data_IF_957823807303
#
_entry.id   IF_957823807303
#
_cell.length_a   1.000
_cell.length_b   1.000
_cell.length_c   1.000
_cell.angle_alpha   90.00
_cell.angle_beta   90.00
_cell.angle_gamma   90.00
#
_symmetry.space_group_name_H-M   'P 1'
#
loop_
_entity.id
_entity.type
_entity.pdbx_description
1 polymer ?
#
# COMPACT_ATOMS: atom_id res chain seq x y z
N UNK A 1 -27.52 1.16 17.03
CA UNK A 1 -27.05 0.63 18.02
C UNK A 1 -25.50 0.77 18.01
N UNK A 2 -25.33 1.79 18.62
CA UNK A 2 -23.81 2.45 18.98
C UNK A 2 -23.16 2.18 19.91
N UNK A 3 -22.02 0.69 19.73
CA UNK A 3 -21.27 -0.13 21.05
C UNK A 3 -20.03 1.13 21.09
N UNK A 4 -20.41 1.20 22.17
CA UNK A 4 -19.11 1.71 23.17
C UNK A 4 -17.81 1.06 23.41
N UNK A 5 -17.25 1.03 22.48
CA UNK A 5 -15.72 1.04 22.35
C UNK A 5 -15.33 -0.08 22.41
N UNK A 6 -15.40 -1.12 20.93
CA UNK A 6 -14.33 -1.97 20.94
C UNK A 6 -12.67 -1.67 21.49
N UNK A 7 -12.85 -1.91 22.63
CA UNK A 7 -10.96 -2.00 23.64
C UNK A 7 -10.15 -2.74 21.92
N UNK A 8 -8.98 -1.94 21.29
CA UNK A 8 -8.41 -2.46 20.75
C UNK A 8 -7.29 -4.31 20.76
N UNK A 9 -7.70 -4.72 21.69
CA UNK A 9 -7.42 -5.83 22.18
C UNK A 9 -8.39 -6.53 22.16
N UNK A 10 -9.79 -6.80 22.28
CA UNK A 10 -10.46 -7.07 21.43
C UNK A 10 -10.60 -7.82 20.12
N UNK A 11 -10.16 -6.66 19.26
CA UNK A 11 -9.59 -6.67 17.43
C UNK A 11 -8.99 -7.34 17.42
N UNK A 12 -7.27 -7.22 18.08
CA UNK A 12 -6.28 -8.37 17.90
C UNK A 12 -6.57 -9.96 18.27
N UNK A 13 -8.01 -10.31 19.39
CA UNK A 13 -7.68 -11.23 19.83
C UNK A 13 -8.96 -12.26 18.58
N UNK A 14 -10.08 -11.12 18.40
CA UNK A 14 -10.99 -11.41 17.32
C UNK A 14 -10.08 -11.91 16.05
N UNK A 15 -9.29 -10.88 15.41
CA UNK A 15 -8.52 -11.41 14.40
C UNK A 15 -7.49 -12.45 14.40
N UNK A 16 -7.32 -12.65 15.46
CA UNK A 16 -6.25 -14.00 15.64
C UNK A 16 -6.75 -15.07 15.73
N UNK A 17 -7.82 -15.35 16.32
CA UNK A 17 -8.68 -16.36 16.35
C UNK A 17 -9.58 -16.89 14.86
N UNK A 18 -9.70 -15.57 13.84
CA UNK A 18 -10.23 -15.80 12.83
C UNK A 18 -9.04 -16.42 11.87
N UNK A 19 -8.24 -15.82 12.00
CA UNK A 19 -6.84 -16.44 11.13
C UNK A 19 -6.87 -18.11 11.76
N UNK A 20 -6.57 -18.05 13.11
CA UNK A 20 -6.67 -19.50 13.47
C UNK A 20 -7.40 -20.37 13.09
N UNK A 21 -9.13 -19.99 12.88
CA UNK A 21 -9.90 -20.86 12.20
C UNK A 21 -9.48 -21.72 10.99
N UNK A 22 -9.10 -20.43 9.78
CA UNK A 22 -8.97 -20.83 8.65
C UNK A 22 -7.20 -21.26 8.63
N UNK A 23 -6.64 -21.39 9.24
CA UNK A 23 -5.22 -22.19 9.19
C UNK A 23 -5.89 -23.31 9.25
N UNK A 24 -6.36 -23.98 10.82
CA UNK A 24 -7.16 -24.91 10.98
C UNK A 24 -7.83 -26.09 9.75
N UNK A 25 -8.51 -25.28 9.39
CA UNK A 25 -9.17 -25.60 7.81
C UNK A 25 -7.99 -26.05 6.73
N UNK A 26 -7.16 -25.74 7.08
CA UNK A 26 -5.59 -25.35 5.72
C UNK A 26 -4.77 -26.07 6.23
N UNK A 27 -4.01 -27.29 6.99
CA UNK A 27 -3.23 -27.65 7.86
C UNK A 27 -2.03 -27.57 7.36
N UNK A 28 -1.94 -27.59 5.62
CA UNK A 28 -0.79 -27.93 4.91
C UNK A 28 -0.34 -26.92 4.51
N UNK A 29 -1.19 -25.80 4.63
CA UNK A 29 -1.29 -24.07 3.64
C UNK A 29 -0.02 -23.25 4.50
N UNK A 30 0.87 -22.36 3.88
CA UNK A 30 1.43 -21.18 3.91
C UNK A 30 0.61 -20.39 4.21
N UNK A 31 0.88 -19.60 5.03
CA UNK A 31 0.12 -18.39 5.41
C UNK A 31 0.67 -16.67 5.15
N UNK A 32 0.49 -16.04 4.55
CA UNK A 32 0.73 -14.57 4.01
C UNK A 32 -0.21 -13.78 4.91
N UNK A 33 0.22 -12.94 6.41
CA UNK A 33 -0.63 -12.30 6.68
C UNK A 33 -0.52 -10.99 6.37
N UNK A 34 -1.34 -10.14 5.48
CA UNK A 34 -1.04 -8.29 5.34
C UNK A 34 -2.03 -7.41 6.24
N UNK A 35 -1.36 -7.30 7.52
CA UNK A 35 -1.75 -6.04 8.40
C UNK A 35 -1.65 -4.85 8.38
N UNK A 36 -2.21 -4.11 8.73
CA UNK A 36 -2.13 -2.59 9.42
C UNK A 36 -0.96 -2.37 10.16
N UNK A 37 -0.81 -1.40 10.68
CA UNK A 37 0.50 -0.19 11.50
C UNK A 37 0.27 -1.17 12.78
N UNK A 38 1.29 -1.28 13.30
CA UNK A 38 1.40 -2.32 14.92
C UNK A 38 1.06 -3.55 14.91
N UNK A 39 0.30 -4.22 14.08
CA UNK A 39 -0.40 -5.38 14.08
C UNK A 39 0.30 -6.88 14.26
N UNK A 40 1.71 -6.75 13.43
CA UNK A 40 2.93 -7.58 12.89
C UNK A 40 3.51 -7.78 14.29
N UNK A 41 3.21 -6.42 15.28
CA UNK A 41 4.24 -6.59 16.80
C UNK A 41 4.07 -7.73 17.54
N UNK A 42 5.14 -8.71 18.00
CA UNK A 42 5.32 -9.69 18.75
C UNK A 42 5.64 -8.89 20.58
N UNK A 43 5.78 -9.72 21.35
CA UNK A 43 5.67 -9.57 22.78
C UNK A 43 4.57 -8.91 23.19
N UNK A 44 4.89 -7.95 24.31
CA UNK A 44 3.98 -7.11 25.31
C UNK A 44 3.45 -5.99 24.53
N UNK A 45 1.96 -5.46 23.56
CA UNK A 45 1.78 -4.17 23.04
C UNK A 45 1.69 -2.97 24.58
N UNK A 46 1.58 -2.04 24.63
CA UNK A 46 1.30 -1.35 25.63
C UNK A 46 0.36 -1.51 25.72
N UNK A 47 -1.46 -1.37 24.78
CA UNK A 47 -2.65 -0.45 25.20
C UNK A 47 -3.26 -1.99 24.60
N UNK A 48 -2.63 -3.02 23.93
CA UNK A 48 -3.48 -4.03 23.61
C UNK A 48 -3.43 -5.13 24.15
N UNK A 49 -2.49 -5.35 24.97
CA UNK A 49 -1.49 -6.34 25.84
C UNK A 49 -0.82 -7.61 25.09
N UNK A 50 -0.91 -7.96 23.85
CA UNK A 50 -0.51 -8.11 22.39
C UNK A 50 -1.26 -7.69 21.33
N UNK A 51 -0.66 -7.27 20.48
CA UNK A 51 -1.01 -7.17 19.04
C UNK A 51 -1.59 -8.41 18.38
N UNK A 52 -1.90 -8.65 17.29
CA UNK A 52 -2.58 -9.94 16.45
C UNK A 52 -1.24 -10.93 16.42
N UNK A 53 -0.27 -10.34 16.29
CA UNK A 53 0.98 -11.39 15.92
C UNK A 53 1.47 -12.62 17.54
N UNK A 54 1.49 -11.45 18.28
CA UNK A 54 1.46 -12.20 19.82
C UNK A 54 0.51 -13.09 19.61
N UNK A 55 -0.72 -12.58 19.42
CA UNK A 55 -1.89 -13.35 19.65
C UNK A 55 -1.94 -14.88 18.61
N UNK A 56 -1.53 -14.64 17.97
CA UNK A 56 -1.19 -15.92 16.86
C UNK A 56 -0.50 -17.25 17.75
N UNK A 57 0.59 -16.84 18.39
CA UNK A 57 1.52 -17.31 18.72
C UNK A 57 1.02 -18.13 19.76
N UNK A 58 0.08 -17.46 20.48
CA UNK A 58 -0.54 -17.72 21.68
C UNK A 58 -2.08 -18.92 21.47
N UNK A 59 -2.37 -18.73 20.25
CA UNK A 59 -3.69 -19.41 19.99
C UNK A 59 -3.40 -20.71 19.05
N UNK A 60 -2.06 -20.44 18.51
CA UNK A 60 -2.06 -21.72 16.93
C UNK A 60 -0.28 -22.28 18.03
N UNK A 61 0.18 -21.48 18.93
CA UNK A 61 1.75 -22.22 19.22
C UNK A 61 2.76 -22.01 18.59
N UNK A 62 2.55 -21.09 17.04
CA UNK A 62 3.32 -20.85 16.02
C UNK A 62 3.69 -19.74 16.24
N UNK A 63 5.37 -19.41 15.88
CA UNK A 63 5.77 -18.28 15.90
C UNK A 63 5.88 -17.58 14.77
N UNK A 64 5.13 -16.74 14.52
CA UNK A 64 5.12 -16.09 12.85
C UNK A 64 6.63 -15.14 12.78
N UNK A 65 6.74 -15.13 11.71
CA UNK A 65 7.76 -14.64 11.14
C UNK A 65 7.62 -12.97 10.51
N UNK A 66 7.73 -11.97 11.71
CA UNK A 66 7.38 -10.86 11.60
C UNK A 66 7.98 -9.66 10.72
N UNK A 67 7.50 -9.19 9.82
CA UNK A 67 7.82 -8.01 9.08
C UNK A 67 7.43 -6.45 9.01
N UNK A 68 8.15 -5.81 9.70
CA UNK A 68 7.88 -4.40 9.82
C UNK A 68 8.54 -3.43 8.73
N UNK A 69 7.37 -3.00 7.83
CA UNK A 69 7.62 -2.24 6.56
C UNK A 69 7.34 -0.75 6.83
N UNK A 70 7.07 -0.07 7.47
CA UNK A 70 6.41 1.50 7.96
C UNK A 70 7.24 2.20 8.84
N UNK A 71 8.39 1.87 9.18
CA UNK A 71 9.42 2.66 10.10
C UNK A 71 10.44 3.25 9.71
N UNK A 72 10.96 2.33 8.33
CA UNK A 72 11.98 2.76 7.41
C UNK A 72 11.19 3.34 6.05
N UNK A 73 10.28 3.99 5.84
CA UNK A 73 9.74 4.28 4.54
C UNK A 73 9.80 5.37 4.62
N UNK A 74 9.70 6.58 3.70
CA UNK A 74 9.63 7.90 3.06
C UNK A 74 8.42 7.89 3.85
N UNK A 75 8.65 9.89 4.32
CA UNK A 75 7.24 10.12 4.87
C UNK A 75 7.02 11.59 4.42
N UNK A 76 5.90 12.35 4.14
CA UNK A 76 5.15 13.00 3.75
C UNK A 76 6.58 14.34 3.59
N UNK A 77 7.25 14.34 4.74
CA UNK A 77 8.35 15.34 4.70
C UNK A 77 9.54 15.49 4.89
N UNK A 78 10.42 14.83 3.80
CA UNK A 78 11.95 14.53 4.23
C UNK A 78 12.68 14.49 5.25
N UNK A 79 12.54 15.69 6.12
CA UNK A 79 13.48 16.02 7.21
C UNK A 79 12.81 15.36 8.50
N UNK A 80 11.41 14.39 8.16
CA UNK A 80 11.18 13.28 9.04
C UNK A 80 11.26 12.25 8.59
N UNK A 81 12.08 11.97 8.05
CA UNK A 81 12.26 10.67 7.19
C UNK A 81 12.95 10.22 8.65
N UNK A 82 13.24 8.83 9.32
CA UNK A 82 14.09 8.30 10.00
C UNK A 82 15.50 8.52 9.62
N UNK A 83 16.42 8.85 10.73
CA UNK A 83 17.77 8.86 10.45
C UNK A 83 18.60 7.89 9.86
N UNK A 84 18.34 6.72 10.54
CA UNK A 84 18.92 5.43 9.51
C UNK A 84 18.85 5.57 8.30
N UNK A 85 17.61 5.43 7.99
CA UNK A 85 17.12 5.62 6.57
C UNK A 85 18.06 6.51 6.03
N UNK A 86 17.58 7.98 6.15
CA UNK A 86 18.97 8.60 5.58
C UNK A 86 20.03 8.31 5.20
N UNK A 87 20.10 7.89 6.27
CA UNK A 87 22.25 7.52 6.36
C UNK A 87 22.64 6.21 5.42
N UNK A 88 21.21 5.82 5.11
CA UNK A 88 21.79 4.39 4.48
C UNK A 88 21.10 4.75 2.70
N UNK A 89 20.46 5.09 2.96
CA UNK A 89 20.11 5.72 1.21
C UNK A 89 19.56 4.42 0.20
N UNK A 90 19.22 3.39 0.20
CA UNK A 90 18.72 2.08 -0.20
C UNK A 90 18.19 2.66 -1.00
N UNK A 91 18.91 2.32 -2.20
CA UNK A 91 18.87 1.55 -4.00
C UNK A 91 17.36 1.19 -3.85
N UNK A 92 17.13 0.10 -3.65
CA UNK A 92 16.32 -1.02 -3.02
C UNK A 92 15.84 -1.67 -2.13
N UNK A 93 14.29 -2.34 -2.07
CA UNK A 93 13.87 -2.65 -0.45
C UNK A 93 14.91 -3.63 0.36
N UNK A 94 15.57 -2.81 1.58
CA UNK A 94 16.63 -3.70 2.01
C UNK A 94 16.54 -4.19 3.45
N UNK A 95 17.16 -4.91 3.65
CA UNK A 95 17.17 -5.66 4.97
C UNK A 95 18.93 -5.62 5.28
N UNK A 96 19.10 -4.90 6.87
CA UNK A 96 20.38 -4.86 7.10
C UNK A 96 20.22 -5.82 8.23
N UNK A 97 21.69 -6.65 8.08
CA UNK A 97 22.39 -7.67 8.97
C UNK A 97 23.29 -7.74 9.82
N UNK A 98 23.10 -8.13 11.30
CA UNK A 98 24.45 -7.76 12.30
C UNK A 98 25.38 -8.76 11.56
N UNK A 99 26.53 -8.62 12.01
CA UNK A 99 27.51 -9.13 12.22
C UNK A 99 27.61 -10.90 12.31
N UNK A 100 27.04 -10.96 12.96
CA UNK A 100 26.39 -13.00 12.94
C UNK A 100 25.01 -13.07 12.40
N UNK A 101 24.95 -12.26 10.87
CA UNK A 101 23.38 -12.94 10.38
C UNK A 101 22.30 -12.26 10.67
N UNK A 102 22.18 -11.97 11.30
CA UNK A 102 20.84 -11.96 12.42
C UNK A 102 20.29 -10.03 11.06
N UNK A 103 18.88 -10.98 11.05
CA UNK A 103 18.17 -9.58 10.58
C UNK A 103 17.92 -8.51 11.69
N UNK A 104 18.08 -6.89 10.78
CA UNK A 104 17.90 -5.45 11.77
C UNK A 104 16.31 -5.76 12.25
N UNK A 105 15.90 -5.86 13.30
CA UNK A 105 14.77 -6.06 14.06
C UNK A 105 14.05 -4.01 14.37
N UNK A 106 12.90 -4.66 14.42
CA UNK A 106 12.05 -3.08 14.87
C UNK A 106 11.82 -3.50 16.55
N UNK A 107 12.19 -2.39 17.32
CA UNK A 107 11.83 -2.51 18.60
C UNK A 107 10.93 -1.50 19.34
N UNK A 108 10.55 -2.09 19.75
CA UNK A 108 9.37 -0.83 20.92
C UNK A 108 8.70 -1.30 22.20
N UNK A 109 9.67 -0.61 23.24
CA UNK A 109 9.54 -1.06 24.51
C UNK A 109 9.87 -3.07 24.48
N UNK A 110 8.64 -3.55 25.07
CA UNK A 110 8.82 -5.02 25.28
C UNK A 110 8.00 -5.69 23.86
N UNK A 111 7.65 -5.10 22.88
CA UNK A 111 7.64 -5.32 21.91
C UNK A 111 8.38 -5.29 20.52
N UNK A 112 7.85 -5.63 19.33
CA UNK A 112 9.14 -5.99 17.98
C UNK A 112 8.72 -6.87 16.90
N UNK A 113 8.98 -6.58 15.82
CA UNK A 113 9.10 -7.98 14.92
C UNK A 113 10.71 -7.91 14.44
N UNK A 114 10.66 -9.23 13.66
CA UNK A 114 11.95 -9.60 13.34
C UNK A 114 12.91 -9.07 12.84
N UNK A 115 11.98 -8.44 11.19
CA UNK A 115 12.81 -7.99 10.32
C UNK A 115 12.08 -6.43 10.13
N UNK A 116 12.91 -5.56 9.73
CA UNK A 116 12.70 -4.11 9.60
C UNK A 116 13.32 -4.00 8.23
N UNK A 117 12.35 -3.54 7.04
CA UNK A 117 12.56 -2.68 6.01
C UNK A 117 13.11 -1.45 5.38
N UNK A 118 14.34 -1.55 5.04
CA UNK A 118 14.03 0.00 4.49
C UNK A 118 13.80 0.10 2.98
N UNK A 119 13.05 1.18 2.77
CA UNK A 119 12.38 1.28 1.64
C UNK A 119 13.46 2.42 0.99
N UNK A 120 13.70 2.45 -0.05
CA UNK A 120 14.17 3.77 -1.12
C UNK A 120 12.79 4.99 -1.21
N UNK A 121 13.76 6.12 -1.63
CA UNK A 121 13.09 6.67 -1.32
C UNK A 121 12.48 7.15 -2.74
N UNK A 122 11.01 7.41 -3.04
CA UNK A 122 10.38 7.49 -4.13
C UNK A 122 10.89 9.10 -5.41
N UNK A 123 11.53 8.61 -6.34
CA UNK A 123 11.86 9.34 -7.28
C UNK A 123 10.36 9.35 -8.65
N UNK A 124 10.45 10.80 -8.45
CA UNK A 124 9.12 11.01 -9.76
C UNK A 124 9.71 11.34 -10.95
N UNK A 125 8.92 10.64 -12.00
CA UNK A 125 8.83 10.88 -13.84
C UNK A 125 7.61 11.17 -14.30
N UNK A 126 7.41 12.16 -14.99
CA UNK A 126 6.20 12.84 -15.01
C UNK A 126 5.56 13.15 -14.38
N UNK A 127 5.93 13.33 -12.94
CA UNK A 127 5.46 13.62 -11.71
C UNK A 127 4.28 12.63 -10.96
N UNK A 128 4.75 12.18 -11.96
CA UNK A 128 4.75 10.51 -10.95
C UNK A 128 5.38 10.07 -10.26
N UNK A 129 5.26 9.14 -8.96
CA UNK A 129 6.17 7.69 -8.80
C UNK A 129 6.51 7.01 -9.55
N UNK A 130 8.02 7.02 -9.95
CA UNK A 130 8.33 5.72 -10.36
C UNK A 130 8.28 4.60 -10.88
N UNK A 131 7.95 3.88 -9.30
CA UNK A 131 7.38 3.05 -9.03
C UNK A 131 6.20 2.21 -9.40
N UNK A 132 5.53 3.47 -9.89
CA UNK A 132 3.83 2.97 -10.90
C UNK A 132 4.55 2.16 -11.84
N UNK A 133 5.15 2.62 -12.25
CA UNK A 133 5.95 2.39 -13.95
C UNK A 133 6.80 0.59 -13.62
N UNK A 134 6.42 -0.09 -14.56
CA UNK A 134 7.13 -1.52 -14.69
C UNK A 134 6.87 -1.98 -16.33
N UNK A 135 7.76 -3.13 -16.01
CA UNK A 135 7.55 -3.91 -17.34
C UNK A 135 6.07 -4.46 -17.85
N UNK A 136 4.82 -4.67 -17.25
CA UNK A 136 4.08 -4.80 -16.91
C UNK A 136 2.80 -3.42 -17.15
N UNK A 137 3.11 -2.21 -16.56
CA UNK A 137 2.60 -0.93 -16.21
C UNK A 137 3.54 -0.51 -17.02
N UNK A 138 2.87 0.34 -18.38
CA UNK A 138 3.71 0.96 -18.85
C UNK A 138 2.83 2.65 -19.09
N UNK A 139 3.88 3.77 -19.17
CA UNK A 139 3.38 4.82 -19.05
C UNK A 139 2.57 5.11 -20.22
N UNK A 140 1.90 5.49 -20.43
CA UNK A 140 0.47 6.18 -21.17
C UNK A 140 -0.50 7.42 -21.53
N UNK A 141 0.46 8.26 -22.43
CA UNK A 141 0.36 9.55 -22.69
C UNK A 141 -1.18 9.58 -23.26
N UNK A 142 -1.84 10.57 -22.64
CA UNK A 142 -3.28 10.94 -23.32
C UNK A 142 -3.17 12.58 -23.28
N UNK A 143 -3.43 13.07 -24.95
CA UNK A 143 -3.65 13.94 -25.10
C UNK A 143 -5.02 14.80 -24.90
N UNK A 144 -5.01 15.77 -24.44
CA UNK A 144 -6.45 16.36 -23.39
C UNK A 144 -6.68 17.21 -24.57
N UNK A 145 -5.87 18.03 -25.44
CA UNK A 145 -7.10 18.84 -26.71
C UNK A 145 -8.24 18.28 -27.46
N UNK A 146 -8.35 16.77 -27.58
CA UNK A 146 -9.33 16.42 -27.84
C UNK A 146 -10.50 16.28 -27.13
N UNK A 147 -10.44 16.84 -25.49
CA UNK A 147 -11.36 16.64 -24.72
C UNK A 147 -12.03 18.17 -24.47
N UNK A 148 -12.80 18.20 -25.08
CA UNK A 148 -13.56 20.06 -24.73
C UNK A 148 -14.24 19.62 -23.63
N UNK A 149 -13.65 19.95 -22.54
CA UNK A 149 -14.06 20.32 -21.01
C UNK A 149 -13.60 21.27 -20.06
N UNK A 150 -13.88 21.82 -19.36
CA UNK A 150 -13.58 22.92 -18.48
C UNK A 150 -12.61 22.20 -17.10
N UNK A 151 -11.19 23.08 -17.15
CA UNK A 151 -10.50 22.32 -16.09
C UNK A 151 -10.77 23.04 -15.06
N UNK A 152 -10.26 22.35 -13.75
CA UNK A 152 -9.31 21.07 -13.24
C UNK A 152 -10.21 19.86 -13.49
N UNK A 153 -9.53 19.08 -13.93
CA UNK A 153 -10.02 17.87 -14.53
C UNK A 153 -9.44 16.98 -13.13
N UNK A 154 -10.44 15.58 -13.19
CA UNK A 154 -10.00 13.85 -12.54
C UNK A 154 -10.34 13.24 -14.07
N UNK A 155 -8.77 12.26 -14.35
CA UNK A 155 -8.79 11.22 -15.46
C UNK A 155 -9.09 10.06 -14.74
N UNK A 156 -9.81 9.21 -15.25
CA UNK A 156 -10.15 7.25 -14.28
C UNK A 156 -10.15 7.04 -15.23
N UNK A 157 -8.88 5.79 -15.33
CA UNK A 157 -8.62 4.93 -16.23
C UNK A 157 -9.46 3.38 -15.53
N UNK A 158 -10.73 3.03 -16.18
CA UNK A 158 -11.42 1.86 -16.18
C UNK A 158 -11.24 0.87 -17.07
N UNK A 159 -10.76 -0.85 -16.44
CA UNK A 159 -10.94 -1.74 -17.29
C UNK A 159 -12.11 -1.55 -18.37
N UNK A 160 -11.79 -2.07 -19.68
CA UNK A 160 -13.23 -2.24 -20.85
C UNK A 160 -14.18 -3.19 -20.21
N UNK A 161 -15.20 -2.83 -19.67
CA UNK A 161 -16.25 -3.48 -19.38
C UNK A 161 -16.73 -3.58 -18.03
N UNK A 162 -16.17 -3.02 -17.28
CA UNK A 162 -16.28 -2.76 -15.98
C UNK A 162 -17.29 -1.17 -15.76
N UNK A 163 -18.28 -1.87 -14.57
CA UNK A 163 -19.08 -0.79 -14.86
C UNK A 163 -18.34 0.37 -13.54
N UNK A 164 -18.13 1.51 -14.42
CA UNK A 164 -18.05 2.99 -13.61
C UNK A 164 -18.59 3.57 -12.59
N UNK A 165 -19.39 3.10 -12.19
CA UNK A 165 -20.42 3.71 -11.09
C UNK A 165 -19.74 3.04 -9.57
N UNK A 166 -19.60 1.70 -10.42
CA UNK A 166 -19.14 1.05 -9.23
C UNK A 166 -18.00 0.41 -8.93
N UNK A 167 -16.89 0.39 -10.46
CA UNK A 167 -15.88 -0.29 -10.07
C UNK A 167 -14.66 1.26 -9.77
N UNK A 168 -13.29 0.27 -8.88
CA UNK A 168 -12.28 1.54 -8.38
C UNK A 168 -11.69 1.28 -9.81
N UNK A 169 -10.92 2.63 -10.32
CA UNK A 169 -10.56 2.92 -11.50
C UNK A 169 -8.50 2.36 -11.31
N UNK A 170 -8.31 2.07 -12.29
CA UNK A 170 -6.90 1.26 -12.28
C UNK A 170 -5.53 2.05 -12.18
N UNK A 171 -6.13 3.56 -12.75
CA UNK A 171 -4.96 4.96 -11.98
C UNK A 171 -5.97 5.90 -12.16
N UNK A 172 -6.00 7.54 -11.07
CA UNK A 172 -6.69 8.33 -11.50
C UNK A 172 -5.14 9.40 -11.50
N UNK A 173 -5.31 10.35 -12.07
CA UNK A 173 -4.89 11.84 -12.11
C UNK A 173 -5.24 12.74 -12.01
N UNK A 174 -5.05 13.89 -11.16
CA UNK A 174 -5.53 14.95 -11.47
C UNK A 174 -4.75 16.08 -11.97
N UNK A 175 -5.26 17.00 -12.71
CA UNK A 175 -5.16 17.69 -14.02
C UNK A 175 -5.91 19.14 -13.94
N UNK A 176 -4.83 20.00 -13.79
CA UNK A 176 -5.16 21.36 -13.14
C UNK A 176 -5.17 22.71 -14.61
N UNK A 177 -4.88 22.00 -15.74
CA UNK A 177 -4.47 22.38 -16.74
C UNK A 177 -4.41 21.58 -17.82
N UNK A 178 -5.22 22.53 -19.36
CA UNK A 178 -4.95 21.88 -20.28
C UNK A 178 -3.05 21.58 -20.90
N UNK A 179 -2.41 22.44 -20.54
CA UNK A 179 -1.22 22.28 -21.30
C UNK A 179 0.23 21.18 -20.24
N UNK A 180 -0.62 20.35 -19.28
CA UNK A 180 -0.11 19.54 -18.48
C UNK A 180 0.10 18.34 -19.30
N UNK A 181 0.86 17.62 -19.05
CA UNK A 181 1.67 16.30 -19.46
C UNK A 181 0.75 15.49 -18.74
N UNK A 182 0.16 14.68 -19.63
CA UNK A 182 -0.86 13.50 -18.87
C UNK A 182 -0.42 12.04 -18.91
N UNK A 183 0.25 11.68 -17.71
CA UNK A 183 0.93 10.22 -18.10
C UNK A 183 0.22 9.18 -17.38
N UNK A 184 -0.66 8.20 -17.74
CA UNK A 184 -1.34 7.07 -16.75
C UNK A 184 -0.44 5.97 -16.69
N UNK A 185 -0.60 5.00 -15.73
CA UNK A 185 0.33 3.99 -15.18
C UNK A 185 -1.01 2.74 -16.00
N UNK A 186 -0.54 2.35 -17.11
CA UNK A 186 -1.94 1.42 -17.45
C UNK A 186 -0.64 0.08 -18.04
N UNK A 187 -1.16 -0.92 -17.39
CA UNK A 187 -1.12 -2.46 -18.36
C UNK A 187 -1.76 -2.47 -19.81
N UNK A 188 -1.04 -3.46 -20.45
CA UNK A 188 -1.75 -4.07 -21.12
C UNK A 188 -3.26 -4.42 -21.48
N UNK A 189 -3.94 -3.54 -22.55
CA UNK A 189 -5.27 -3.19 -22.41
C UNK A 189 -6.33 -2.63 -22.98
N UNK A 190 -7.29 -2.85 -22.85
CA UNK A 190 -8.65 -2.05 -23.35
C UNK A 190 -9.07 -1.28 -22.22
N UNK A 191 -9.22 0.12 -22.24
CA UNK A 191 -9.61 0.99 -21.03
C UNK A 191 -11.13 2.20 -21.61
N UNK A 192 -11.55 2.18 -20.42
CA UNK A 192 -12.28 3.00 -20.66
C UNK A 192 -12.19 4.39 -19.97
N UNK A 193 -11.39 5.73 -20.74
CA UNK A 193 -10.73 6.64 -19.73
C UNK A 193 -11.75 7.67 -19.63
N UNK A 194 -12.39 8.11 -18.36
CA UNK A 194 -13.39 8.72 -17.61
C UNK A 194 -12.90 10.36 -17.41
N UNK A 195 -13.18 11.03 -18.06
CA UNK A 195 -12.18 12.71 -17.64
C UNK A 195 -13.87 13.46 -17.11
N UNK A 196 -13.59 13.69 -15.73
CA UNK A 196 -14.64 14.33 -14.64
C UNK A 196 -14.38 15.95 -14.74
N UNK A 197 -14.80 16.54 -14.32
CA UNK A 197 -14.31 18.07 -13.48
C UNK A 197 -15.49 18.24 -12.58
N UNK A 198 -14.94 19.93 -11.79
CA UNK A 198 -15.80 19.86 -10.70
C UNK A 198 -17.29 20.31 -10.74
N UNK A 199 -17.51 20.78 -11.84
CA UNK A 199 -18.94 20.83 -12.45
C UNK A 199 -19.91 19.65 -12.87
N UNK A 200 -19.30 18.28 -12.69
CA UNK A 200 -19.89 17.06 -12.89
C UNK A 200 -20.21 16.88 -14.51
N UNK A 201 -19.06 17.68 -15.15
CA UNK A 201 -19.39 17.27 -16.50
C UNK A 201 -18.40 16.30 -16.73
N UNK A 202 -18.57 15.18 -17.44
CA UNK A 202 -17.91 13.95 -17.74
C UNK A 202 -17.95 13.69 -19.77
N UNK A 203 -16.52 13.33 -19.83
CA UNK A 203 -16.52 12.55 -21.02
C UNK A 203 -15.65 11.55 -20.88
N UNK A 204 -16.42 10.36 -21.70
CA UNK A 204 -15.39 8.91 -21.72
C UNK A 204 -14.84 8.96 -23.21
N UNK A 205 -13.81 8.34 -22.98
CA UNK A 205 -12.65 8.21 -24.44
C UNK A 205 -12.28 6.53 -24.22
N UNK A 206 -12.38 5.29 -25.48
CA UNK A 206 -11.55 4.62 -25.17
C UNK A 206 -10.21 4.58 -26.18
N UNK A 207 -9.12 3.82 -24.91
CA UNK A 207 -8.31 3.37 -24.80
C UNK A 207 -7.22 1.93 -25.48
N UNK A 208 -6.98 2.04 -25.99
CA UNK A 208 -6.03 0.65 -26.28
C UNK A 208 -4.59 0.37 -25.88
N UNK A 209 -3.78 -0.23 -25.04
CA UNK A 209 -2.26 -0.32 -24.96
C UNK A 209 -1.77 -1.63 -25.35
N UNK A 210 -1.34 -1.56 -26.02
CA UNK A 210 -0.57 -2.59 -26.69
C UNK A 210 0.83 -3.29 -26.06
#
# INVERSE_FOLDING_TARGET
TTDPGSNGRSREIDQAQNIQKFMEQHPDGKFLIHCGFDHALEGNHGSWGKAMAGRLEEFTGIDPLTINQTLFSETGNPEYNHRLLKAIAPQISTVLLDKDQNPYRYLRGDSWTDIAVFHPITTYEHDRPDWLFSEDVKKTTIELDVINIAFPVMILAYKKGEDINFSVPVDILEVENKDQEVVLALGKGNFDIVVVNSANEARIAELVVQ
#
